data_IF_592550856691
#
_entry.id   IF_592550856691
#
_cell.length_a   1.000
_cell.length_b   1.000
_cell.length_c   1.000
_cell.angle_alpha   90.00
_cell.angle_beta   90.00
_cell.angle_gamma   90.00
#
_symmetry.space_group_name_H-M   'P 1'
#
loop_
_entity.id
_entity.type
_entity.pdbx_description
1 polymer ?
#
# COMPACT_ATOMS: atom_id res chain seq x y z
N UNK A 1 10.59 17.03 -33.10
CA UNK A 1 9.64 16.17 -32.66
C UNK A 1 10.32 15.65 -31.62
N UNK A 2 9.54 15.54 -30.37
CA UNK A 2 10.38 15.00 -28.57
C UNK A 2 10.11 13.50 -28.81
N UNK A 3 11.04 12.32 -28.96
CA UNK A 3 10.58 11.29 -28.38
C UNK A 3 10.20 10.90 -27.23
N UNK A 4 9.10 10.72 -26.90
CA UNK A 4 8.62 10.16 -25.79
C UNK A 4 8.95 8.95 -25.14
N UNK A 5 9.83 7.69 -25.79
CA UNK A 5 9.96 6.47 -25.37
C UNK A 5 11.37 7.08 -24.20
N UNK A 6 10.86 7.00 -22.96
CA UNK A 6 11.63 6.53 -21.99
C UNK A 6 11.43 5.15 -22.15
N UNK A 7 12.85 5.00 -21.87
CA UNK A 7 13.44 3.28 -22.11
C UNK A 7 12.55 2.72 -20.37
N UNK A 8 12.11 1.73 -20.81
CA UNK A 8 11.11 1.12 -19.64
C UNK A 8 11.80 0.98 -18.59
N UNK A 9 13.38 0.70 -18.98
CA UNK A 9 14.23 0.04 -17.60
C UNK A 9 14.73 1.47 -17.23
N UNK A 10 14.67 2.13 -17.66
CA UNK A 10 14.81 4.05 -16.68
C UNK A 10 13.69 4.01 -15.76
N UNK A 11 12.65 3.31 -16.03
CA UNK A 11 11.02 3.91 -15.40
C UNK A 11 11.25 2.91 -14.15
N UNK A 12 11.52 1.96 -14.07
CA UNK A 12 11.85 0.82 -13.15
C UNK A 12 12.49 1.07 -12.04
N UNK A 13 13.79 1.62 -12.87
CA UNK A 13 15.49 1.95 -11.93
C UNK A 13 15.02 3.21 -11.08
N UNK A 14 14.14 4.15 -11.98
CA UNK A 14 13.44 5.03 -11.11
C UNK A 14 12.71 4.41 -9.64
N UNK A 15 11.77 3.75 -10.45
CA UNK A 15 10.95 3.42 -9.41
C UNK A 15 12.02 2.92 -7.93
N UNK A 16 12.94 2.23 -8.58
CA UNK A 16 13.54 1.34 -7.26
C UNK A 16 14.63 2.15 -6.83
N UNK A 17 15.42 2.80 -7.22
CA UNK A 17 16.84 3.89 -6.83
C UNK A 17 16.87 5.11 -6.88
N UNK A 18 15.62 5.44 -5.86
CA UNK A 18 14.95 6.55 -5.21
C UNK A 18 15.13 6.02 -3.91
N UNK A 19 16.46 6.70 -3.28
CA UNK A 19 16.24 6.69 -1.80
C UNK A 19 15.11 7.58 -1.16
N UNK A 20 14.41 6.72 -0.99
CA UNK A 20 13.08 7.05 -0.58
C UNK A 20 11.69 7.20 -1.34
N UNK A 21 11.21 6.39 -2.12
CA UNK A 21 10.51 6.85 -2.42
C UNK A 21 9.46 7.06 -0.64
N UNK A 22 9.20 8.22 -0.95
CA UNK A 22 7.92 8.48 0.63
C UNK A 22 7.28 7.93 0.79
N UNK A 23 7.26 6.75 1.69
CA UNK A 23 6.43 6.51 2.27
C UNK A 23 4.70 7.14 1.87
N UNK A 24 4.10 7.02 1.99
CA UNK A 24 2.24 7.32 1.82
C UNK A 24 1.91 8.59 3.35
N UNK A 25 2.62 8.10 3.98
CA UNK A 25 2.42 8.49 4.95
C UNK A 25 3.37 9.97 5.43
N UNK A 26 4.42 9.86 5.28
CA UNK A 26 5.33 11.55 4.60
C UNK A 26 4.40 12.25 3.65
N UNK A 27 3.85 12.22 2.51
CA UNK A 27 3.68 12.28 1.71
C UNK A 27 2.35 13.30 2.00
N UNK A 28 1.45 12.49 2.49
CA UNK A 28 -0.40 12.30 2.79
C UNK A 28 -0.57 11.70 4.35
N UNK A 29 0.02 12.80 5.36
CA UNK A 29 -0.21 12.16 6.88
C UNK A 29 -1.50 12.37 7.17
N UNK A 30 -2.24 13.25 6.93
CA UNK A 30 -3.60 12.95 7.09
C UNK A 30 -4.27 11.66 6.27
N UNK A 31 -4.35 11.44 4.97
CA UNK A 31 -4.75 10.46 4.56
C UNK A 31 -3.96 8.96 5.46
N UNK A 32 -2.47 8.70 5.34
CA UNK A 32 -1.50 7.49 6.07
C UNK A 32 -1.12 8.25 7.25
N UNK A 33 -1.92 7.93 8.19
CA UNK A 33 -1.62 8.07 9.38
C UNK A 33 -0.46 7.44 9.95
N UNK A 34 0.09 6.56 9.43
CA UNK A 34 1.41 5.77 9.92
C UNK A 34 1.90 5.07 8.60
N UNK A 35 3.06 4.82 8.67
CA UNK A 35 3.80 4.00 7.47
C UNK A 35 3.94 2.72 8.01
N UNK A 36 3.02 2.40 8.49
CA UNK A 36 3.13 0.60 9.09
C UNK A 36 2.20 0.12 7.97
N UNK A 37 2.12 -1.54 7.84
CA UNK A 37 1.42 -2.29 6.82
C UNK A 37 0.09 -1.98 7.94
N UNK A 38 -1.05 -2.03 7.01
CA UNK A 38 -2.32 -2.34 7.33
C UNK A 38 -2.60 -4.08 8.13
N UNK A 39 -2.07 -4.42 7.65
CA UNK A 39 -2.27 -5.96 7.30
C UNK A 39 -1.91 -6.58 8.56
N UNK A 40 -0.31 -6.64 8.90
CA UNK A 40 0.32 -6.89 10.06
C UNK A 40 0.51 -6.11 10.77
N UNK A 41 0.19 -4.60 10.79
CA UNK A 41 0.57 -3.59 11.33
C UNK A 41 2.41 -3.67 12.46
N UNK A 42 3.17 -4.65 11.99
CA UNK A 42 4.24 -4.59 12.78
C UNK A 42 5.30 -4.01 11.56
N UNK A 43 5.39 -4.15 10.37
CA UNK A 43 6.52 -4.11 9.44
C UNK A 43 6.15 -2.43 8.47
N UNK A 44 7.18 -2.14 8.31
CA UNK A 44 7.04 -0.52 7.30
C UNK A 44 5.91 -1.16 5.77
N UNK A 45 5.17 -0.10 5.43
CA UNK A 45 4.07 -0.68 4.78
C UNK A 45 5.19 0.00 3.21
N UNK A 46 5.98 -0.83 2.45
CA UNK A 46 6.66 -0.92 2.14
C UNK A 46 6.28 -0.99 0.44
N UNK A 47 6.56 -0.94 -0.95
CA UNK A 47 6.11 -1.26 -1.64
C UNK A 47 6.57 -3.10 -2.35
N UNK A 48 7.53 -3.29 -1.65
CA UNK A 48 7.70 -5.10 -1.62
C UNK A 48 6.83 -5.61 -0.21
N UNK A 49 6.63 -5.02 0.88
CA UNK A 49 5.82 -5.82 1.76
C UNK A 49 4.52 -5.75 1.52
N UNK A 50 3.88 -4.47 0.62
CA UNK A 50 2.15 -4.48 0.36
C UNK A 50 2.39 -5.67 -0.38
N UNK A 51 3.15 -5.72 -1.61
CA UNK A 51 2.73 -6.22 -2.42
C UNK A 51 2.14 -7.54 -2.26
N UNK A 52 2.70 -8.23 -0.95
CA UNK A 52 2.00 -9.43 -0.40
C UNK A 52 0.59 -9.70 0.57
N UNK A 53 -0.41 -10.20 1.10
CA UNK A 53 -0.90 -10.34 1.95
C UNK A 53 0.08 -10.93 3.03
N UNK A 54 0.91 -10.05 3.66
CA UNK A 54 2.04 -10.68 4.52
C UNK A 54 1.93 -11.49 5.61
N UNK A 55 0.48 -11.56 5.96
CA UNK A 55 -0.54 -12.86 7.16
C UNK A 55 -0.17 -14.41 6.33
N UNK A 56 -0.28 -14.20 5.08
CA UNK A 56 -0.67 -15.80 3.97
C UNK A 56 0.41 -15.70 3.41
N UNK A 57 1.60 -14.84 3.30
CA UNK A 57 2.62 -15.30 2.45
C UNK A 57 3.96 -14.24 3.04
N UNK A 58 4.08 -14.62 4.24
CA UNK A 58 5.33 -14.24 4.89
C UNK A 58 6.97 -14.35 4.16
N UNK A 59 6.98 -15.49 3.00
CA UNK A 59 8.25 -15.63 2.59
C UNK A 59 8.31 -14.47 1.67
N UNK A 60 7.48 -14.31 1.19
CA UNK A 60 7.44 -13.56 -0.31
C UNK A 60 7.41 -11.76 -0.09
N UNK A 61 6.58 -11.31 1.30
CA UNK A 61 6.72 -10.24 1.63
C UNK A 61 8.14 -9.86 2.27
N UNK A 62 8.90 -11.22 3.27
CA UNK A 62 10.37 -10.20 3.46
C UNK A 62 11.52 -9.44 2.74
N UNK A 63 11.13 -10.00 1.70
CA UNK A 63 12.27 -9.58 0.18
C UNK A 63 12.00 -7.76 0.25
N UNK A 64 12.80 -7.32 0.48
CA UNK A 64 12.88 -5.64 0.25
C UNK A 64 12.98 -5.49 -1.34
N UNK A 65 13.22 -6.54 -2.19
CA UNK A 65 13.08 -6.99 -3.85
C UNK A 65 11.81 -6.91 -4.00
N UNK A 66 11.57 -6.22 -5.81
CA UNK A 66 11.00 -6.77 -6.64
C UNK A 66 10.98 -8.14 -7.01
N UNK A 67 9.63 -9.06 -7.33
CA UNK A 67 9.77 -10.65 -7.28
C UNK A 67 10.09 -10.64 -8.80
N UNK A 68 10.80 -11.54 -9.14
CA UNK A 68 11.11 -11.94 -10.30
C UNK A 68 9.97 -11.76 -11.37
N UNK A 69 8.83 -12.47 -10.68
CA UNK A 69 7.95 -12.88 -11.77
C UNK A 69 7.06 -11.87 -11.87
N UNK A 70 7.02 -10.99 -11.12
CA UNK A 70 6.44 -9.25 -11.60
C UNK A 70 7.27 -8.57 -12.44
N UNK A 71 8.46 -8.58 -12.02
CA UNK A 71 9.81 -7.79 -13.24
C UNK A 71 9.56 -8.36 -14.53
N UNK A 72 9.31 -9.76 -14.78
CA UNK A 72 8.70 -10.88 -15.93
C UNK A 72 7.63 -10.52 -16.50
N UNK A 73 6.62 -10.59 -15.66
CA UNK A 73 5.60 -9.95 -16.48
C UNK A 73 5.11 -8.68 -16.76
N UNK A 74 5.78 -7.47 -16.18
CA UNK A 74 5.85 -6.09 -17.09
C UNK A 74 6.71 -6.06 -18.22
N UNK A 75 7.43 -7.34 -18.50
CA UNK A 75 8.56 -7.61 -19.67
C UNK A 75 7.22 -8.24 -20.50
N UNK A 76 6.91 -9.30 -20.52
CA UNK A 76 5.89 -10.52 -21.16
C UNK A 76 5.12 -9.74 -22.47
N UNK A 77 4.64 -10.44 -23.11
CA UNK A 77 3.89 -10.36 -23.82
C UNK A 77 2.59 -11.31 -23.71
N UNK A 78 2.74 -11.94 -22.67
CA UNK A 78 1.78 -12.77 -22.43
C UNK A 78 0.57 -12.22 -21.59
N UNK A 79 -0.70 -11.95 -21.94
CA UNK A 79 -1.73 -11.59 -21.42
C UNK A 79 -2.11 -12.08 -20.10
N UNK A 80 -1.95 -13.20 -19.94
CA UNK A 80 -1.94 -13.36 -18.33
C UNK A 80 -1.14 -13.25 -17.22
N UNK A 81 -0.07 -13.27 -17.63
CA UNK A 81 1.17 -13.20 -17.26
C UNK A 81 0.91 -11.07 -16.63
N UNK A 82 0.72 -10.45 -17.56
CA UNK A 82 0.71 -8.91 -16.81
C UNK A 82 -0.92 -9.05 -16.48
N UNK A 83 -2.01 -9.50 -16.94
CA UNK A 83 -3.30 -9.63 -15.74
C UNK A 83 -2.26 -10.17 -13.79
N UNK A 84 -2.11 -10.86 -14.19
CA UNK A 84 -1.75 -11.35 -12.88
C UNK A 84 -0.52 -10.21 -11.96
N UNK A 85 -0.08 -9.82 -12.82
CA UNK A 85 0.71 -8.64 -12.13
C UNK A 85 0.06 -7.16 -11.97
N UNK A 86 -1.38 -7.18 -12.58
CA UNK A 86 -2.50 -6.28 -12.15
C UNK A 86 -2.85 -6.16 -11.34
N UNK A 87 -3.29 -7.55 -11.24
CA UNK A 87 -4.25 -7.76 -9.80
C UNK A 87 -3.13 -7.92 -8.44
N UNK A 88 -2.05 -8.48 -8.58
CA UNK A 88 -1.16 -8.18 -7.37
C UNK A 88 -1.04 -7.03 -7.39
N UNK A 89 -1.03 -6.00 -7.75
CA UNK A 89 -1.22 -4.39 -7.76
C UNK A 89 -2.17 -3.73 -7.21
N UNK A 90 -3.64 -4.24 -7.83
CA UNK A 90 -4.55 -4.06 -7.23
C UNK A 90 -4.80 -4.35 -5.85
N UNK A 91 -4.71 -6.10 -5.38
CA UNK A 91 -4.78 -6.77 -4.17
C UNK A 91 -4.44 -5.73 -3.31
N UNK A 92 -2.63 -5.60 -3.19
CA UNK A 92 -2.07 -4.56 -2.41
C UNK A 92 -2.27 -3.17 -2.49
N UNK A 93 -3.14 -2.09 -3.07
CA UNK A 93 -3.98 -1.05 -2.94
C UNK A 93 -5.58 -1.78 -2.35
N UNK A 94 -5.84 -2.72 -2.42
CA UNK A 94 -7.40 -2.72 -1.77
C UNK A 94 -6.77 -2.99 0.10
N UNK A 95 -5.52 -3.43 0.52
CA UNK A 95 -5.16 -3.74 1.54
C UNK A 95 -4.80 -2.64 1.89
N UNK A 96 -4.01 -1.57 1.43
CA UNK A 96 -3.31 -0.30 2.14
C UNK A 96 -3.62 0.40 1.54
N UNK A 97 -4.84 0.82 0.92
CA UNK A 97 -5.51 2.05 0.58
C UNK A 97 -6.35 2.71 1.79
N UNK A 98 -6.14 4.35 1.60
CA UNK A 98 -6.69 4.98 2.55
C UNK A 98 -7.41 4.74 3.39
N UNK A 99 -6.93 5.24 4.53
CA UNK A 99 -8.10 4.63 5.93
C UNK A 99 -9.80 5.82 5.71
N UNK A 100 -10.42 5.26 5.60
CA UNK A 100 -11.81 5.85 5.52
C UNK A 100 -12.19 6.82 6.99
N UNK A 101 -12.09 7.84 7.01
CA UNK A 101 -12.12 8.87 7.84
C UNK A 101 -13.62 8.44 8.48
N UNK A 102 -12.93 8.34 9.96
CA UNK A 102 -13.48 7.65 10.87
C UNK A 102 -14.71 8.61 11.34
N UNK A 103 -15.92 8.08 10.47
CA UNK A 103 -17.31 9.26 10.73
C UNK A 103 -17.20 8.74 12.25
N UNK A 104 -17.38 9.97 12.58
CA UNK A 104 -17.66 10.00 14.06
C UNK A 104 -19.14 9.56 14.32
N UNK A 105 -18.91 8.25 15.04
CA UNK A 105 -19.92 7.26 15.60
C UNK A 105 -20.81 8.49 16.36
N UNK A 106 -22.04 9.01 15.61
CA UNK A 106 -22.42 10.21 16.37
C UNK A 106 -23.87 9.47 17.54
N UNK A 107 -23.16 8.58 18.38
CA UNK A 107 -23.79 8.65 19.78
C UNK A 107 -24.25 9.18 20.76
N UNK A 108 -24.85 10.14 20.84
CA UNK A 108 -25.97 11.16 21.99
C UNK A 108 -26.47 10.31 22.87
N UNK A 109 -25.97 8.96 23.27
CA UNK A 109 -26.99 8.39 24.51
C UNK A 109 -25.85 8.16 25.71
N UNK A 110 -25.53 9.58 26.54
CA UNK A 110 -24.83 9.25 27.59
C UNK A 110 -26.14 10.85 28.45
N UNK A 111 -27.18 10.34 28.55
CA UNK A 111 -28.05 11.09 29.63
C UNK A 111 -27.59 10.41 30.78
N UNK A 112 -26.75 11.48 31.51
CA UNK A 112 -26.16 11.64 32.75
C UNK A 112 -27.51 12.37 33.80
N UNK A 113 -28.31 11.72 34.57
CA UNK A 113 -28.85 11.65 35.17
C UNK A 113 -28.35 12.57 36.64
N UNK A 114 -28.15 13.64 36.97
CA UNK A 114 -27.29 14.33 38.40
C UNK A 114 -28.28 13.35 39.25
N UNK A 115 -28.07 13.27 40.18
CA UNK A 115 -28.78 12.68 41.56
C UNK A 115 -29.19 14.19 42.46
N UNK A 116 -30.45 14.35 42.77
CA UNK A 116 -30.14 15.40 43.60
C UNK A 116 -30.24 14.32 45.11
N UNK A 117 -29.37 15.38 45.67
CA UNK A 117 -29.08 15.06 47.39
C UNK A 117 -29.60 16.63 48.07
N UNK A 118 -30.78 15.99 48.90
CA UNK A 118 -30.94 16.84 50.34
C UNK A 118 -31.66 18.15 50.30
#
# INVERSE_FOLDING_TARGET
MRSWASNPETALDRITTAPGTDAPHRMHPETYPTNKCKVCRGETADHTHVLWDCIKHPEEARPRTIPSRLKGAVKSYDREEQLWAVYQVIGALERQGPSEPATASGDPRRVTATPKTT
#
